data_IF_087226865177
#
_entry.id   IF_087226865177
#
_cell.length_a   1.000
_cell.length_b   1.000
_cell.length_c   1.000
_cell.angle_alpha   90.00
_cell.angle_beta   90.00
_cell.angle_gamma   90.00
#
_symmetry.space_group_name_H-M   'P 1'
#
loop_
_entity.id
_entity.type
_entity.pdbx_description
1 polymer ?
#
# COMPACT_ATOMS: atom_id res chain seq x y z
N UNK A 1 -8.24 34.25 -12.54
CA UNK A 1 -6.95 33.88 -11.39
C UNK A 1 -7.05 33.18 -10.35
N UNK A 2 -6.35 31.84 -9.97
CA UNK A 2 -5.55 31.41 -9.13
C UNK A 2 -5.39 32.25 -7.39
N UNK A 3 -5.84 31.91 -6.92
CA UNK A 3 -5.87 32.69 -5.02
C UNK A 3 -4.39 31.85 -4.65
N UNK A 4 -3.53 31.85 -4.29
CA UNK A 4 -2.32 31.46 -2.97
C UNK A 4 -3.39 30.19 -2.36
N UNK A 5 -4.31 30.75 -1.86
CA UNK A 5 -4.90 29.83 -1.05
C UNK A 5 -5.36 28.26 -1.86
N UNK A 6 -5.95 28.60 -2.91
CA UNK A 6 -6.56 27.47 -4.32
C UNK A 6 -5.08 26.54 -4.56
N UNK A 7 -3.71 27.31 -4.55
CA UNK A 7 -2.65 26.62 -5.07
C UNK A 7 -2.45 25.66 -3.92
N UNK A 8 -2.21 26.34 -3.23
CA UNK A 8 -2.29 25.40 -1.91
C UNK A 8 -3.29 24.06 -1.69
N UNK A 9 -4.17 24.69 -1.95
CA UNK A 9 -5.34 23.42 -1.69
C UNK A 9 -5.09 22.34 -2.82
N UNK A 10 -5.05 22.69 -4.07
CA UNK A 10 -4.07 21.85 -4.87
C UNK A 10 -2.72 20.84 -4.73
N UNK A 11 -2.34 21.65 -4.38
CA UNK A 11 -0.84 21.18 -3.77
C UNK A 11 -1.13 19.98 -2.83
N UNK A 12 -1.92 20.38 -1.47
CA UNK A 12 -2.56 19.26 -0.30
C UNK A 12 -3.13 17.92 -1.04
N UNK A 13 -4.02 17.71 -1.81
CA UNK A 13 -4.59 17.27 -2.33
C UNK A 13 -3.82 16.37 -3.39
N UNK A 14 -2.88 16.82 -4.24
CA UNK A 14 -1.71 16.13 -4.79
C UNK A 14 -0.95 15.11 -3.85
N UNK A 15 -0.23 16.01 -2.73
CA UNK A 15 0.17 14.96 -1.66
C UNK A 15 -0.66 14.09 -1.07
N UNK A 16 -1.77 14.25 -0.82
CA UNK A 16 -3.02 13.58 -0.52
C UNK A 16 -3.00 12.46 -1.18
N UNK A 17 -3.11 12.03 -2.62
CA UNK A 17 -3.21 11.62 -3.90
C UNK A 17 -2.04 9.92 -3.47
N UNK A 18 -0.65 10.86 -3.76
CA UNK A 18 0.08 10.60 -4.30
C UNK A 18 0.50 9.54 -2.60
N UNK A 19 -0.05 10.38 -1.44
CA UNK A 19 0.29 9.24 0.05
C UNK A 19 -0.36 7.85 -0.38
N UNK A 20 -2.31 7.94 -0.71
CA UNK A 20 -2.56 7.03 -0.60
C UNK A 20 -2.59 6.01 -1.64
N UNK A 21 -1.65 6.27 -2.82
CA UNK A 21 -1.04 5.68 -3.95
C UNK A 21 -0.39 4.63 -3.36
N UNK A 22 0.85 5.32 -2.37
CA UNK A 22 1.92 4.60 -1.71
C UNK A 22 1.29 3.73 -0.67
N UNK A 23 -0.18 4.08 -0.17
CA UNK A 23 0.08 3.28 0.94
C UNK A 23 -0.92 1.86 0.55
N UNK A 24 -1.51 1.84 -0.57
CA UNK A 24 -2.60 1.10 -1.45
C UNK A 24 -1.44 0.00 -1.90
N UNK A 25 0.26 0.35 -2.01
CA UNK A 25 0.67 -0.28 -2.65
C UNK A 25 1.80 -0.74 -1.74
N UNK A 26 1.78 -0.46 -0.20
CA UNK A 26 2.67 -1.10 0.85
C UNK A 26 1.45 -2.33 0.81
N UNK A 27 0.15 -1.78 1.64
CA UNK A 27 -0.93 -2.50 1.85
C UNK A 27 -0.57 -3.93 0.74
N UNK A 28 -0.50 -3.69 -0.13
CA UNK A 28 -0.88 -4.89 -1.58
C UNK A 28 0.55 -5.79 -1.50
N UNK A 29 1.29 -5.26 -1.11
CA UNK A 29 2.96 -5.97 -1.11
C UNK A 29 2.63 -6.39 0.15
N UNK A 30 2.42 -6.28 1.67
CA UNK A 30 2.06 -6.69 3.02
C UNK A 30 1.58 -8.01 2.87
N UNK A 31 0.07 -7.92 2.33
CA UNK A 31 -0.72 -8.79 1.92
C UNK A 31 -0.65 -10.43 0.88
N UNK A 32 0.40 -9.85 0.09
CA UNK A 32 1.08 -10.88 -0.66
C UNK A 32 2.34 -10.96 -0.14
N UNK A 33 2.85 -11.15 0.90
CA UNK A 33 4.17 -11.64 1.34
C UNK A 33 3.29 -12.17 2.81
N UNK A 34 2.08 -11.67 3.49
CA UNK A 34 1.75 -12.45 4.56
C UNK A 34 0.94 -14.18 3.97
N UNK A 35 0.48 -13.61 2.40
CA UNK A 35 -0.13 -15.21 1.62
C UNK A 35 1.11 -15.98 1.29
N UNK A 36 1.89 -15.22 1.16
CA UNK A 36 3.45 -16.71 0.44
C UNK A 36 3.65 -17.21 1.75
N UNK A 37 3.66 -16.65 2.92
CA UNK A 37 4.48 -16.72 4.22
C UNK A 37 3.06 -17.73 4.84
N UNK A 38 2.01 -17.70 4.48
CA UNK A 38 1.51 -19.13 5.01
C UNK A 38 1.34 -19.76 4.26
N UNK A 39 1.14 -19.61 2.74
CA UNK A 39 1.76 -21.13 1.99
C UNK A 39 2.85 -22.10 2.44
N UNK A 40 3.74 -20.94 2.53
CA UNK A 40 4.94 -21.62 3.01
C UNK A 40 4.87 -22.39 4.36
N UNK A 41 4.27 -22.21 5.24
CA UNK A 41 4.01 -22.13 6.41
C UNK A 41 3.49 -23.66 6.37
N UNK A 42 1.90 -24.26 5.27
CA UNK A 42 1.32 -25.23 5.26
C UNK A 42 2.54 -25.93 4.34
N UNK A 43 2.51 -25.91 3.49
CA UNK A 43 4.25 -26.75 2.77
C UNK A 43 4.78 -27.80 3.72
N UNK A 44 5.21 -26.88 4.43
CA UNK A 44 6.44 -27.15 5.56
C UNK A 44 5.62 -28.38 6.78
N UNK A 45 4.36 -27.78 6.92
CA UNK A 45 3.29 -28.98 8.05
C UNK A 45 2.90 -30.17 7.17
N UNK A 46 2.82 -30.05 5.98
CA UNK A 46 2.70 -31.66 4.66
C UNK A 46 3.74 -31.78 4.42
N UNK A 47 5.37 -31.38 4.30
CA UNK A 47 6.49 -32.86 4.67
C UNK A 47 6.64 -33.08 5.95
N UNK A 48 6.21 -32.22 6.88
CA UNK A 48 6.63 -33.19 7.58
C UNK A 48 6.04 -34.20 8.70
N UNK A 49 4.64 -34.58 7.57
CA UNK A 49 3.79 -35.64 7.46
C UNK A 49 3.86 -36.63 6.39
#
# INVERSE_FOLDING_TARGET
>A
STTLLEVLNAQVSVVQARSSLVRLKYDAFIQQTTLKALLGTLDNENEEN
#
